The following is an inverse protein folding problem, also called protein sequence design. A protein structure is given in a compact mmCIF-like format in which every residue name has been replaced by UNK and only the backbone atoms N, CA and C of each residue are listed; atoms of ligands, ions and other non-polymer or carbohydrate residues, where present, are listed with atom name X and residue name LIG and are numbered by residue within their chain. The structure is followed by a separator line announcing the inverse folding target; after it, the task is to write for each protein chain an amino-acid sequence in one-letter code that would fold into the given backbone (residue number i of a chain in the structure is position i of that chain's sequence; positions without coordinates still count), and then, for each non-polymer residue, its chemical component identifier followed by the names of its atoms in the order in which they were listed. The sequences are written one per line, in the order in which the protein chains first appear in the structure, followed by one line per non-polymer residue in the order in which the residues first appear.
data_IF_598622501087
#
_entry.id   IF_598622501087
#
_cell.length_a   1.000
_cell.length_b   1.000
_cell.length_c   1.000
_cell.angle_alpha   90.00
_cell.angle_beta   90.00
_cell.angle_gamma   90.00
#
_symmetry.space_group_name_H-M   'P 1'
#
loop_
_entity.id
_entity.type
_entity.pdbx_description
1 polymer ?
#
# COMPACT_ATOMS: atom_id res chain seq x y z
N UNK A 1 -50.71 5.14 2.24
CA UNK A 1 -49.30 5.69 2.48
C UNK A 1 -49.47 4.59 4.15
N UNK A 2 -48.63 4.32 3.90
CA UNK A 2 -48.37 2.96 4.53
C UNK A 2 -48.46 3.55 6.50
N UNK A 3 -48.62 2.45 7.52
CA UNK A 3 -48.73 3.46 8.96
C UNK A 3 -47.49 3.33 9.18
N UNK A 4 -46.96 2.68 8.49
CA UNK A 4 -45.00 3.19 9.05
C UNK A 4 -44.21 4.56 8.67
N UNK A 5 -45.03 4.46 7.91
CA UNK A 5 -44.60 6.04 7.01
C UNK A 5 -44.97 7.71 8.17
N UNK A 6 -46.32 7.30 8.59
CA UNK A 6 -47.14 7.84 9.63
C UNK A 6 -45.93 8.35 11.23
N UNK A 7 -45.49 6.91 11.52
CA UNK A 7 -44.59 6.99 12.44
C UNK A 7 -43.35 8.21 12.33
N UNK A 8 -42.70 7.81 11.49
CA UNK A 8 -41.57 8.13 10.69
C UNK A 8 -41.80 10.21 10.41
N UNK A 9 -42.69 10.71 10.40
CA UNK A 9 -43.48 12.06 10.24
C UNK A 9 -43.52 12.47 11.52
N UNK A 10 -43.51 12.20 12.72
CA UNK A 10 -43.49 12.40 13.88
C UNK A 10 -42.62 12.90 15.06
N UNK A 11 -41.20 12.63 14.48
CA UNK A 11 -40.30 12.88 15.08
C UNK A 11 -39.63 14.04 15.02
N UNK A 12 -39.50 14.90 16.07
CA UNK A 12 -38.95 16.06 15.88
C UNK A 12 -37.68 16.61 15.26
N UNK A 13 -37.17 17.05 14.04
CA UNK A 13 -35.86 17.63 13.45
C UNK A 13 -34.99 17.78 14.53
N UNK A 14 -33.76 17.05 14.18
CA UNK A 14 -33.14 17.42 15.37
C UNK A 14 -32.12 19.04 15.51
N UNK A 15 -32.69 19.76 15.89
CA UNK A 15 -32.29 21.59 16.06
C UNK A 15 -30.78 21.08 16.43
N UNK A 16 -29.71 19.96 16.25
CA UNK A 16 -28.90 20.43 17.05
C UNK A 16 -27.62 20.12 16.26
N UNK A 17 -26.30 20.75 16.16
CA UNK A 17 -25.27 20.47 15.06
C UNK A 17 -25.08 18.86 15.06
N UNK A 18 -24.37 18.69 14.19
CA UNK A 18 -24.04 17.22 14.51
C UNK A 18 -23.34 16.81 15.31
N UNK A 19 -23.06 15.75 16.19
CA UNK A 19 -22.26 15.55 17.09
C UNK A 19 -21.74 14.44 16.61
N UNK A 20 -20.07 14.93 17.57
CA UNK A 20 -19.30 13.36 16.52
C UNK A 20 -19.76 12.22 17.60
N UNK A 21 -19.50 11.21 17.20
CA UNK A 21 -19.63 9.64 17.91
C UNK A 21 -18.59 9.25 18.49
N UNK A 22 -17.72 9.00 17.13
CA UNK A 22 -16.56 8.43 17.91
C UNK A 22 -15.09 8.87 17.03
N UNK A 23 -14.61 8.92 17.33
CA UNK A 23 -13.11 9.55 17.01
C UNK A 23 -11.74 8.91 17.06
N UNK A 24 -10.57 9.16 15.96
CA UNK A 24 -9.92 7.72 15.78
C UNK A 24 -8.45 8.82 14.97
N UNK A 25 -7.75 8.40 15.62
CA UNK A 25 -6.40 9.34 15.51
C UNK A 25 -6.07 8.58 13.55
N UNK A 26 -6.05 9.92 12.70
CA UNK A 26 -5.55 8.83 11.59
C UNK A 26 -4.10 8.28 11.30
N UNK A 27 -3.09 8.48 12.29
CA UNK A 27 -2.11 7.42 12.62
C UNK A 27 -2.38 6.13 12.24
N UNK A 28 -3.50 5.72 13.07
CA UNK A 28 -4.05 4.21 12.88
C UNK A 28 -3.82 3.85 11.45
N UNK A 29 -4.17 4.22 10.57
CA UNK A 29 -4.83 4.32 9.00
C UNK A 29 -2.84 4.05 8.04
N UNK A 30 -2.47 4.88 8.67
CA UNK A 30 -0.69 4.32 8.46
C UNK A 30 -0.04 2.74 9.65
N UNK A 31 -0.48 2.72 10.34
CA UNK A 31 0.04 1.62 10.72
C UNK A 31 -0.88 0.35 10.24
N UNK A 32 -2.02 0.40 10.13
CA UNK A 32 -2.95 -0.48 9.64
C UNK A 32 -2.32 -0.94 8.23
N UNK A 33 -1.88 0.02 7.53
CA UNK A 33 -1.24 -0.14 5.94
C UNK A 33 -0.10 -0.80 6.04
N UNK A 34 0.78 -0.56 7.13
CA UNK A 34 2.18 -1.15 6.91
C UNK A 34 2.25 -2.08 7.55
N UNK A 35 1.33 -2.83 8.71
CA UNK A 35 1.63 -4.10 8.70
C UNK A 35 0.88 -5.01 8.75
N UNK A 36 -0.24 -4.33 7.51
CA UNK A 36 -0.88 -5.42 6.87
C UNK A 36 0.40 -5.67 5.86
N UNK A 37 1.08 -4.48 5.26
CA UNK A 37 1.62 -4.98 4.05
C UNK A 37 2.88 -5.85 4.08
N UNK A 38 3.86 -5.18 5.20
CA UNK A 38 4.33 -6.27 5.46
C UNK A 38 4.12 -7.66 5.93
N UNK A 39 3.24 -7.86 6.59
CA UNK A 39 2.39 -8.91 6.93
C UNK A 39 2.73 -9.71 5.85
N UNK A 40 1.60 -9.55 4.62
CA UNK A 40 1.34 -10.00 3.61
C UNK A 40 2.59 -10.31 2.98
N UNK A 41 3.98 -9.76 2.98
CA UNK A 41 4.60 -9.97 1.81
C UNK A 41 5.83 -11.19 3.02
N UNK A 42 5.84 -10.64 4.80
CA UNK A 42 6.55 -11.81 5.39
C UNK A 42 5.90 -12.93 5.60
N UNK A 43 4.83 -13.32 5.33
CA UNK A 43 4.19 -14.37 5.86
C UNK A 43 4.16 -15.17 4.36
N UNK A 44 3.90 -14.16 3.61
CA UNK A 44 3.96 -15.62 2.14
C UNK A 44 5.64 -16.12 2.11
N UNK A 45 6.16 -15.20 2.60
CA UNK A 45 7.73 -15.66 2.14
C UNK A 45 8.20 -16.94 2.88
N UNK A 46 7.89 -17.00 4.35
CA UNK A 46 7.87 -17.95 5.37
C UNK A 46 7.21 -18.99 5.02
N UNK A 47 5.75 -19.05 4.91
CA UNK A 47 4.85 -19.99 4.17
C UNK A 47 5.41 -20.76 3.10
N UNK A 48 5.81 -19.89 2.24
CA UNK A 48 6.49 -20.36 0.58
C UNK A 48 7.86 -21.54 0.89
N UNK A 49 8.61 -20.36 1.69
CA UNK A 49 9.76 -21.22 1.88
C UNK A 49 9.52 -22.26 2.53
N UNK A 50 8.56 -22.79 3.94
CA UNK A 50 7.88 -24.02 4.55
C UNK A 50 7.35 -24.98 3.42
N UNK A 51 6.65 -24.30 2.60
CA UNK A 51 5.78 -25.67 2.12
C UNK A 51 6.61 -26.00 0.61
N UNK A 52 7.11 -24.98 -0.37
CA UNK A 52 7.76 -24.87 -1.88
C UNK A 52 8.98 -24.53 -2.28
N UNK A 53 9.94 -24.63 -0.75
CA UNK A 53 11.03 -23.44 -1.15
C UNK A 53 11.74 -23.82 -2.69
N UNK A 54 12.36 -24.99 -2.92
CA UNK A 54 13.03 -25.56 -3.73
C UNK A 54 12.22 -25.16 -5.04
N UNK A 55 10.76 -25.14 -5.06
CA UNK A 55 9.91 -24.41 -6.57
C UNK A 55 10.19 -23.14 -6.83
N UNK A 56 9.98 -22.28 -5.35
CA UNK A 56 9.54 -20.69 -5.64
C UNK A 56 11.16 -20.11 -5.61
N UNK A 57 12.66 -20.93 -5.66
CA UNK A 57 13.70 -20.39 -5.61
C UNK A 57 14.28 -20.92 -6.92
N UNK A 58 13.60 -21.83 -8.09
CA UNK A 58 13.86 -22.34 -9.21
C UNK A 58 13.46 -21.04 -9.97
N UNK A 59 14.26 -20.60 -10.97
CA UNK A 59 14.17 -19.89 -12.14
C UNK A 59 14.26 -21.37 -13.27
N UNK A 60 14.47 -20.38 -14.83
CA UNK A 60 13.68 -20.94 -16.15
C UNK A 60 14.94 -21.64 -16.09
N UNK A 61 16.31 -21.76 -15.84
CA UNK A 61 17.30 -22.31 -16.19
C UNK A 61 18.24 -23.04 -14.92
N UNK A 62 17.89 -22.30 -13.80
CA UNK A 62 18.34 -22.95 -12.83
C UNK A 62 17.58 -22.96 -11.33
N UNK A 63 17.71 -23.68 -10.48
CA UNK A 63 17.12 -24.73 -8.96
C UNK A 63 17.98 -24.41 -7.77
N UNK A 64 18.15 -24.60 -7.17
CA UNK A 64 18.84 -25.23 -5.71
C UNK A 64 20.07 -25.99 -6.06
N UNK A 65 20.99 -26.11 -5.83
CA UNK A 65 21.61 -24.85 -4.56
C UNK A 65 22.15 -23.30 -5.84
N UNK A 66 22.35 -23.45 -7.02
CA UNK A 66 22.62 -22.49 -7.51
C UNK A 66 21.71 -21.26 -7.13
N UNK A 67 20.36 -21.50 -7.00
CA UNK A 67 19.46 -20.56 -6.58
C UNK A 67 18.83 -20.99 -5.39
N UNK A 68 19.01 -19.46 -4.38
CA UNK A 68 18.46 -19.91 -3.00
C UNK A 68 17.67 -18.93 -2.44
N UNK A 69 17.77 -17.56 -2.94
CA UNK A 69 16.46 -17.11 -2.49
C UNK A 69 15.37 -16.20 -3.45
N UNK A 70 14.47 -16.80 -3.44
CA UNK A 70 12.98 -16.79 -4.37
C UNK A 70 12.61 -15.22 -4.35
N UNK A 71 12.13 -15.01 -5.54
CA UNK A 71 11.73 -14.06 -5.95
C UNK A 71 10.10 -13.63 -5.68
N UNK A 72 10.05 -12.21 -5.63
CA UNK A 72 8.84 -11.54 -4.58
C UNK A 72 7.36 -12.40 -5.53
N UNK A 73 7.81 -12.00 -6.64
CA UNK A 73 6.56 -12.72 -7.72
C UNK A 73 6.53 -14.35 -7.33
N UNK A 74 7.21 -14.93 -7.57
CA UNK A 74 7.25 -16.77 -7.69
C UNK A 74 7.09 -16.81 -5.77
N UNK A 75 7.31 -16.25 -4.53
CA UNK A 75 6.53 -16.29 -3.65
C UNK A 75 5.13 -15.65 -3.45
N UNK A 76 4.79 -14.75 -3.85
CA UNK A 76 3.79 -14.11 -3.42
C UNK A 76 2.13 -14.76 -5.27
N UNK A 77 3.21 -15.77 -6.38
CA UNK A 77 1.71 -15.84 -7.07
C UNK A 77 1.48 -16.91 -7.10
N UNK A 78 2.53 -17.96 -7.16
CA UNK A 78 2.72 -18.92 -8.03
C UNK A 78 1.97 -20.02 -7.38
N UNK A 79 1.50 -20.18 -5.70
CA UNK A 79 1.24 -21.68 -5.07
C UNK A 79 0.71 -21.12 -3.56
N UNK A 80 -0.33 -21.60 -4.05
CA UNK A 80 -1.28 -22.28 -2.28
C UNK A 80 -0.01 -23.11 -1.10
N UNK A 81 -0.18 -22.38 -0.18
CA UNK A 81 -0.82 -21.54 0.71
C UNK A 81 -0.10 -20.14 0.71
N UNK A 82 0.76 -19.86 0.34
CA UNK A 82 1.41 -18.72 0.34
C UNK A 82 0.85 -17.47 -0.55
N UNK A 83 0.18 -17.82 -1.64
CA UNK A 83 -0.45 -17.13 -2.80
C UNK A 83 -1.52 -16.56 -1.90
N UNK A 84 -2.56 -17.33 -1.26
CA UNK A 84 -3.60 -17.08 -0.45
C UNK A 84 -3.57 -16.02 0.32
N UNK A 85 -2.57 -16.42 1.57
CA UNK A 85 -2.52 -15.75 2.77
C UNK A 85 -1.61 -14.36 2.57
N UNK A 86 -1.04 -14.06 1.05
CA UNK A 86 -0.52 -13.08 0.59
C UNK A 86 -1.76 -12.27 0.10
N UNK A 87 -3.01 -12.69 -0.82
CA UNK A 87 -3.75 -12.15 -1.22
C UNK A 87 -4.73 -11.44 -0.71
N UNK A 88 -5.36 -12.17 0.89
CA UNK A 88 -5.85 -11.87 1.62
C UNK A 88 -5.31 -10.07 2.21
N UNK A 89 -4.02 -10.82 2.93
CA UNK A 89 -3.50 -9.39 3.78
C UNK A 89 -3.29 -8.31 2.74
N UNK A 90 -3.36 -8.57 1.40
CA UNK A 90 -3.32 -7.40 0.68
C UNK A 90 -4.70 -6.84 0.24
N UNK A 91 -5.36 -7.67 0.45
CA UNK A 91 -7.16 -7.55 0.06
C UNK A 91 -7.40 -6.65 1.12
N UNK A 92 -7.09 -7.02 2.15
CA UNK A 92 -7.67 -6.06 3.48
C UNK A 92 -6.52 -4.44 3.75
N UNK A 93 -5.15 -4.92 3.46
CA UNK A 93 -4.15 -3.12 2.80
C UNK A 93 -5.37 -2.46 2.26
N UNK A 94 -5.85 -2.59 1.41
CA UNK A 94 -6.45 -1.98 0.09
C UNK A 94 -7.13 -0.60 1.31
N UNK A 95 -8.10 -0.98 1.84
CA UNK A 95 -8.86 0.07 2.47
C UNK A 95 -7.50 1.66 3.38
N UNK A 96 -6.98 0.61 3.91
CA UNK A 96 -5.95 1.76 4.45
C UNK A 96 -5.29 2.47 3.82
N UNK A 97 -4.61 1.37 2.63
CA UNK A 97 -4.12 2.19 1.85
C UNK A 97 -4.76 3.40 0.79
N UNK A 98 -6.24 3.27 0.08
CA UNK A 98 -6.56 4.36 -0.30
C UNK A 98 -6.90 5.46 0.63
N UNK A 99 -7.72 5.07 1.95
CA UNK A 99 -7.55 6.08 2.47
C UNK A 99 -6.20 7.18 3.00
N UNK A 100 -4.85 6.34 3.52
CA UNK A 100 -3.69 6.94 3.54
C UNK A 100 -3.37 8.09 2.27
N UNK A 101 -4.12 7.73 0.71
CA UNK A 101 -3.81 8.97 -0.41
C UNK A 101 -4.61 10.23 -0.24
N UNK A 102 -5.66 9.11 -0.38
CA UNK A 102 -6.71 10.45 0.31
C UNK A 102 -6.24 11.37 1.63
N UNK A 103 -5.58 10.62 2.89
CA UNK A 103 -5.42 11.53 3.48
C UNK A 103 -4.15 12.75 3.59
N UNK A 104 -3.32 12.15 2.56
CA UNK A 104 -2.17 12.61 2.35
C UNK A 104 -2.71 14.04 1.04
N UNK A 105 -3.45 14.04 0.68
CA UNK A 105 -4.39 14.94 -0.15
C UNK A 105 -4.61 15.87 0.92
N UNK A 106 -5.33 15.43 1.94
CA UNK A 106 -5.96 17.03 2.63
C UNK A 106 -4.47 17.45 3.91
N UNK A 107 -3.96 16.60 3.86
CA UNK A 107 -2.85 16.75 4.78
C UNK A 107 -1.83 18.07 4.32
N UNK A 108 -1.81 18.22 2.90
CA UNK A 108 -0.88 18.92 2.34
C UNK A 108 -1.87 20.08 1.65
N UNK A 109 -2.87 19.99 1.47
CA UNK A 109 -3.33 20.87 0.81
C UNK A 109 -4.97 21.53 1.28
N UNK A 110 -4.78 21.08 2.89
CA UNK A 110 -5.90 21.64 3.70
C UNK A 110 -5.28 21.92 5.40
N UNK A 111 -3.96 20.96 5.50
CA UNK A 111 -3.80 21.12 6.71
C UNK A 111 -2.39 21.83 6.89
N UNK A 112 -1.23 21.33 6.11
CA UNK A 112 0.03 21.80 6.00
C UNK A 112 0.44 23.00 5.09
N UNK A 113 -0.70 23.07 3.86
CA UNK A 113 -0.62 24.04 2.62
C UNK A 113 0.65 24.09 1.97
N UNK A 114 1.19 23.31 2.37
CA UNK A 114 2.65 22.79 0.93
C UNK A 114 2.43 22.52 0.03
N UNK A 115 0.92 22.25 -0.21
CA UNK A 115 0.75 22.20 -1.90
C UNK A 115 -0.18 22.51 -2.69
N UNK A 116 -0.27 23.15 -4.06
CA UNK A 116 -1.27 23.71 -4.29
C UNK A 116 -2.49 22.75 -4.61
N UNK A 117 -3.98 23.07 -4.55
CA UNK A 117 -5.31 22.18 -5.01
C UNK A 117 -4.76 21.20 -6.19
N UNK A 118 -4.30 22.08 -7.33
CA UNK A 118 -4.04 21.25 -8.48
C UNK A 118 -2.85 20.17 -8.22
N UNK A 119 -1.53 20.68 -7.92
CA UNK A 119 -0.85 19.42 -7.68
C UNK A 119 -1.21 18.50 -6.83
N UNK A 120 -1.69 18.95 -5.78
CA UNK A 120 -2.38 17.84 -4.72
C UNK A 120 -3.46 17.18 -5.62
N UNK A 121 -4.13 17.19 -5.83
CA UNK A 121 -5.45 16.49 -7.12
C UNK A 121 -4.50 15.38 -7.80
N UNK A 122 -3.67 15.95 -8.76
CA UNK A 122 -2.39 14.88 -9.58
C UNK A 122 -1.60 14.03 -8.39
N UNK A 123 -1.36 14.60 -7.53
CA UNK A 123 -0.29 13.27 -6.68
C UNK A 123 -1.37 12.54 -6.10
N UNK A 124 -2.89 12.74 -5.89
CA UNK A 124 -3.92 11.85 -5.14
C UNK A 124 -3.97 10.86 -6.37
N UNK A 125 -4.46 11.42 -7.72
CA UNK A 125 -4.45 10.59 -8.85
C UNK A 125 -3.63 9.93 -9.18
N UNK A 126 -2.30 10.17 -8.83
CA UNK A 126 -0.89 9.10 -8.75
C UNK A 126 -1.03 8.46 -8.22
N UNK A 127 -1.13 8.62 -6.50
CA UNK A 127 -1.17 7.19 -5.57
C UNK A 127 -2.65 6.53 -6.13
N UNK A 128 -3.71 6.79 -6.63
CA UNK A 128 -4.93 5.82 -6.60
C UNK A 128 -4.65 4.80 -8.00
N UNK A 129 -3.65 5.09 -9.33
CA UNK A 129 -3.28 4.62 -10.07
C UNK A 129 -2.33 3.79 -9.79
N UNK A 130 -0.86 3.98 -8.81
CA UNK A 130 -0.25 3.39 -8.40
C UNK A 130 -0.97 2.37 -6.97
N UNK A 131 -1.92 2.53 -6.38
CA UNK A 131 -2.48 1.52 -5.53
C UNK A 131 -3.45 0.32 -6.25
N UNK A 132 -4.13 0.72 -7.64
CA UNK A 132 -5.09 -0.02 -8.72
C UNK A 132 -4.09 -0.93 -9.18
N UNK A 133 -2.65 -0.52 -9.54
CA UNK A 133 -1.74 -1.25 -10.24
C UNK A 133 -0.68 -2.44 -9.29
N UNK A 134 -0.84 -1.89 -8.01
CA UNK A 134 -0.80 -2.74 -6.76
C UNK A 134 -1.95 -3.65 -6.42
N UNK A 135 -2.88 -3.95 -7.20
CA UNK A 135 -3.99 -4.77 -6.80
C UNK A 135 -3.97 -5.75 -7.92
N UNK A 136 -3.35 -4.95 -9.15
CA UNK A 136 -3.27 -5.36 -10.57
C UNK A 136 -2.16 -6.22 -10.54
N UNK A 137 -1.06 -6.41 -10.16
CA UNK A 137 -0.01 -7.14 -10.27
C UNK A 137 0.11 -8.58 -9.06
N UNK A 138 -0.46 -7.99 -8.16
CA UNK A 138 -0.67 -8.59 -6.95
C UNK A 138 -1.95 -10.04 -7.00
N UNK A 139 -3.66 -9.54 -7.85
CA UNK A 139 -4.06 -10.21 -8.50
C UNK A 139 -4.07 -11.42 -9.38
N UNK A 140 -3.56 -10.64 -10.06
CA UNK A 140 -3.26 -11.09 -11.65
C UNK A 140 -1.70 -11.72 -11.63
N UNK A 141 -1.69 -12.70 -10.96
CA UNK A 141 -0.94 -13.64 -10.97
C UNK A 141 0.82 -13.78 -11.83
N UNK A 142 1.48 -13.57 -12.03
CA UNK A 142 2.57 -14.12 -13.18
C UNK A 142 2.44 -15.57 -14.06
N UNK A 143 1.89 -16.27 -12.69
CA UNK A 143 1.21 -17.56 -13.30
C UNK A 143 0.38 -17.71 -14.54
N UNK A 144 -0.75 -16.70 -13.78
CA UNK A 144 -2.05 -16.99 -14.24
C UNK A 144 -2.13 -15.77 -15.59
N UNK A 145 -1.65 -14.53 -15.44
CA UNK A 145 -1.18 -14.11 -16.88
C UNK A 145 0.27 -13.19 -16.90
N UNK A 146 1.18 -13.09 -17.00
CA UNK A 146 1.94 -12.73 -17.42
C UNK A 146 2.40 -11.74 -17.82
N UNK A 147 1.93 -11.04 -19.06
CA UNK A 147 1.40 -9.93 -20.01
C UNK A 147 0.66 -8.61 -18.59
N UNK A 148 0.22 -9.00 -18.53
CA UNK A 148 -1.05 -8.02 -17.86
C UNK A 148 -0.36 -7.77 -16.17
N UNK A 149 0.22 -8.90 -15.68
CA UNK A 149 1.62 -8.95 -14.28
C UNK A 149 2.32 -7.85 -14.71
N UNK A 150 2.98 -7.81 -15.89
CA UNK A 150 4.42 -6.93 -15.93
C UNK A 150 3.60 -5.82 -16.38
N UNK A 151 2.89 -5.50 -17.13
CA UNK A 151 2.15 -4.08 -17.78
C UNK A 151 1.87 -3.95 -15.91
N UNK A 152 1.08 -4.29 -15.45
CA UNK A 152 0.59 -3.60 -14.00
C UNK A 152 1.57 -3.44 -12.75
N UNK A 153 2.75 -4.09 -12.96
CA UNK A 153 4.11 -4.03 -12.29
C UNK A 153 4.58 -2.96 -12.70
N UNK A 154 5.21 -2.72 -13.78
CA UNK A 154 5.94 -1.83 -14.79
C UNK A 154 4.80 -0.36 -14.18
N UNK A 155 3.43 0.11 -14.82
CA UNK A 155 3.00 0.47 -14.03
C UNK A 155 3.23 1.61 -12.53
N UNK A 156 2.78 0.11 -11.87
CA UNK A 156 3.55 0.33 -10.27
C UNK A 156 4.92 1.43 -10.15
N UNK A 157 5.71 0.81 -11.14
CA UNK A 157 7.03 0.80 -10.62
C UNK A 157 7.01 2.38 -11.41
N UNK A 158 6.66 2.75 -12.62
CA UNK A 158 6.55 4.16 -12.70
C UNK A 158 5.71 5.32 -11.91
N UNK A 159 4.46 4.86 -11.55
CA UNK A 159 3.44 5.93 -10.57
C UNK A 159 4.41 6.08 -9.49
N UNK A 160 5.55 5.20 -9.05
CA UNK A 160 5.88 5.27 -7.72
C UNK A 160 7.16 6.53 -7.32
N UNK A 161 7.90 6.59 -8.39
CA UNK A 161 8.82 7.70 -8.43
C UNK A 161 8.18 9.25 -8.44
N UNK A 162 6.74 9.32 -9.09
CA UNK A 162 6.13 10.82 -9.14
C UNK A 162 5.23 10.62 -7.69
N UNK A 163 5.22 9.32 -6.98
CA UNK A 163 4.52 9.50 -5.99
C UNK A 163 5.37 9.93 -4.92
N UNK A 164 6.81 9.32 -4.67
CA UNK A 164 7.40 9.19 -3.65
C UNK A 164 7.92 10.79 -3.54
N UNK A 165 8.47 11.34 -5.05
CA UNK A 165 9.01 12.77 -5.22
C UNK A 165 7.98 13.92 -4.42
N UNK A 166 6.39 13.49 -5.29
CA UNK A 166 5.58 14.27 -4.58
C UNK A 166 5.21 14.25 -3.27
N UNK A 167 5.52 13.19 -3.06
CA UNK A 167 5.08 13.22 -0.71
C UNK A 167 6.69 13.64 -0.51
N UNK A 168 7.37 13.47 -1.02
CA UNK A 168 8.74 14.23 -0.43
C UNK A 168 8.27 16.02 -0.58
N UNK A 169 7.96 16.13 -1.75
CA UNK A 169 8.12 17.68 -1.84
C UNK A 169 7.15 18.47 -1.32
N UNK A 170 6.21 17.97 -1.07
CA UNK A 170 5.12 18.30 -0.42
C UNK A 170 4.64 18.28 1.24
N UNK A 171 6.13 17.40 1.98
CA UNK A 171 6.09 16.80 3.09
C UNK A 171 6.55 18.74 3.85
N UNK A 172 5.86 18.54 5.16
CA UNK A 172 6.23 19.82 5.55
C UNK A 172 8.06 19.77 6.35
N UNK A 173 8.63 21.33 5.95
CA UNK A 173 9.77 21.07 6.12
C UNK A 173 10.16 21.67 7.79
N UNK A 174 9.31 21.41 8.72
CA UNK A 174 9.65 21.19 9.93
C UNK A 174 10.23 19.88 10.62
N UNK A 175 9.37 19.08 9.53
CA UNK A 175 9.53 17.62 10.48
C UNK A 175 11.27 17.05 9.63
N UNK A 176 12.58 17.56 10.36
CA UNK A 176 13.58 17.52 9.24
C UNK A 176 14.10 16.06 9.32
N UNK A 177 13.70 15.46 10.40
CA UNK A 177 13.85 13.57 10.52
C UNK A 177 13.30 12.74 9.83
N UNK A 178 11.81 13.27 9.54
CA UNK A 178 10.94 12.38 8.49
C UNK A 178 11.47 12.80 6.90
N UNK A 179 11.89 13.69 6.67
CA UNK A 179 12.28 14.17 5.77
C UNK A 179 13.82 13.63 5.38
N UNK A 180 14.21 13.06 6.27
CA UNK A 180 15.86 12.30 6.10
C UNK A 180 15.29 10.89 5.72
N UNK A 181 14.72 10.45 6.61
CA UNK A 181 14.41 9.07 5.90
C UNK A 181 13.64 9.04 4.75
N UNK A 182 12.77 9.95 5.12
CA UNK A 182 11.83 9.74 3.33
C UNK A 182 13.07 10.01 2.26
N UNK A 183 14.04 10.74 1.77
CA UNK A 183 14.97 11.24 1.02
C UNK A 183 16.08 9.75 1.03
N UNK A 184 16.37 9.03 2.40
CA UNK A 184 16.98 8.34 2.40
C UNK A 184 16.51 6.83 1.18
N UNK A 185 15.12 6.68 2.09
CA UNK A 185 14.13 5.28 1.16
C UNK A 185 14.43 5.78 -0.11
N UNK A 186 13.77 7.16 -0.69
CA UNK A 186 13.55 6.88 -2.05
C UNK A 186 15.01 6.86 -2.95
N UNK A 187 16.10 7.07 -2.15
CA UNK A 187 17.34 7.35 -2.97
C UNK A 187 18.11 5.77 -2.62
N UNK A 188 17.73 4.82 -1.79
CA UNK A 188 17.71 3.14 -1.50
C UNK A 188 16.88 2.98 -2.64
N UNK A 189 15.79 2.73 -2.79
CA UNK A 189 14.91 2.48 -3.76
C UNK A 189 15.45 2.90 -5.18
N UNK A 190 15.40 4.00 -5.58
CA UNK A 190 15.79 4.54 -7.00
C UNK A 190 17.28 3.93 -7.29
N UNK A 191 18.49 3.67 -6.16
CA UNK A 191 19.79 3.86 -6.57
C UNK A 191 19.88 2.45 -6.41
N UNK A 192 19.26 1.10 -6.16
CA UNK A 192 19.22 0.17 -5.75
C UNK A 192 18.75 -0.96 -7.13
N UNK A 193 17.33 0.37 -7.49
CA UNK A 193 16.34 -0.33 -9.25
C UNK A 193 17.60 -0.58 -10.29
N UNK A 194 18.66 -0.03 -10.66
CA UNK A 194 19.69 -0.05 -11.72
C UNK A 194 20.43 -1.30 -11.47
N UNK A 195 20.91 -1.75 -10.16
CA UNK A 195 21.54 -2.87 -9.42
C UNK A 195 20.44 -4.35 -10.06
N UNK A 196 19.12 -3.61 -9.62
CA UNK A 196 18.26 -4.74 -10.01
C UNK A 196 18.09 -5.15 -11.38
N UNK A 197 17.96 -4.34 -12.05
CA UNK A 197 17.91 -4.39 -13.61
C UNK A 197 19.28 -5.51 -14.13
N UNK A 198 20.37 -4.83 -13.90
CA UNK A 198 21.50 -5.37 -13.67
C UNK A 198 21.38 -6.82 -13.82
N UNK A 199 20.93 -7.68 -12.88
CA UNK A 199 21.00 -8.42 -12.39
C UNK A 199 20.07 -9.70 -12.62
N UNK A 200 18.75 -9.03 -13.45
CA UNK A 200 18.02 -9.36 -14.24
C UNK A 200 18.27 -9.45 -15.62
N UNK A 201 18.95 -8.51 -15.98
CA UNK A 201 19.51 -8.79 -17.44
C UNK A 201 20.59 -10.17 -17.32
N UNK A 202 21.41 -10.53 -16.35
CA UNK A 202 22.11 -11.36 -15.65
C UNK A 202 21.51 -12.54 -16.05
N UNK A 203 20.02 -12.90 -15.42
CA UNK A 203 19.56 -14.16 -15.29
C UNK A 203 18.55 -14.30 -16.05
N UNK A 204 18.13 -13.45 -17.13
CA UNK A 204 17.12 -13.50 -18.06
C UNK A 204 17.50 -13.86 -19.84
N UNK A 205 19.10 -12.70 -19.85
CA UNK A 205 20.09 -12.71 -20.67
C UNK A 205 20.81 -13.15 -21.09
N UNK A 206 22.16 -13.52 -19.97
CA UNK A 206 23.39 -14.04 -20.03
C UNK A 206 23.33 -15.49 -19.15
N UNK A 207 22.21 -16.24 -18.63
CA UNK A 207 21.64 -17.10 -18.06
C UNK A 207 22.61 -17.46 -16.81
N UNK A 208 23.50 -16.48 -16.32
CA UNK A 208 24.11 -17.03 -15.07
C UNK A 208 23.73 -17.49 -13.77
N UNK A 209 24.12 -18.27 -13.01
CA UNK A 209 23.81 -18.91 -11.93
C UNK A 209 23.69 -18.15 -10.96
N UNK A 210 22.98 -17.92 -10.15
CA UNK A 210 22.73 -17.20 -8.89
C UNK A 210 22.45 -15.76 -9.29
N UNK A 211 22.38 -15.40 -10.52
CA UNK A 211 22.11 -14.11 -10.37
C UNK A 211 20.75 -13.97 -10.27
N UNK A 212 20.03 -14.68 -10.20
CA UNK A 212 18.17 -14.86 -10.24
C UNK A 212 17.96 -14.47 -8.45
N UNK A 213 18.65 -15.02 -7.71
CA UNK A 213 18.23 -14.92 -6.42
C UNK A 213 19.42 -13.48 -5.42
N UNK A 214 20.50 -12.91 -6.54
CA UNK A 214 20.68 -11.45 -6.42
C UNK A 214 19.74 -10.63 -6.90
N UNK A 215 19.15 -10.83 -7.98
CA UNK A 215 18.05 -10.02 -8.36
C UNK A 215 17.17 -10.16 -7.44
N UNK A 216 16.79 -11.13 -6.68
CA UNK A 216 14.92 -11.15 -5.58
C UNK A 216 15.80 -10.72 -4.32
N UNK A 217 16.63 -10.88 -4.27
CA UNK A 217 17.07 -10.10 -2.83
C UNK A 217 17.06 -8.56 -3.24
N UNK A 218 17.16 -7.64 -4.58
CA UNK A 218 16.75 -6.13 -4.24
C UNK A 218 15.13 -5.81 -4.88
N UNK A 219 14.46 -7.22 -5.59
CA UNK A 219 13.51 -7.06 -5.29
C UNK A 219 12.74 -6.62 -3.82
N UNK A 220 13.32 -7.59 -2.69
CA UNK A 220 12.66 -7.97 -1.28
C UNK A 220 12.70 -6.88 -1.12
N UNK A 221 14.10 -6.00 -1.29
CA UNK A 221 14.65 -4.75 -0.25
C UNK A 221 13.79 -3.47 -1.20
N UNK A 222 13.37 -3.77 -2.51
CA UNK A 222 12.68 -2.42 -2.81
C UNK A 222 11.19 -1.84 -2.21
N UNK A 223 10.36 -3.67 -1.91
CA UNK A 223 9.43 -3.60 -1.12
C UNK A 223 9.26 -3.03 0.12
N UNK A 224 10.85 -3.16 1.07
CA UNK A 224 11.07 -2.70 2.15
C UNK A 224 11.09 -1.60 2.48
N UNK A 225 11.81 -0.81 1.10
CA UNK A 225 11.87 0.58 1.10
C UNK A 225 10.53 1.27 0.98
N UNK A 226 9.87 0.95 0.08
CA UNK A 226 8.46 1.35 -0.69
C UNK A 226 7.77 1.60 0.47
N UNK A 227 7.43 -0.03 1.28
CA UNK A 227 6.74 0.26 2.30
C UNK A 227 6.98 0.86 3.75
N UNK A 228 8.14 0.86 3.99
CA UNK A 228 8.98 1.98 4.27
C UNK A 228 8.86 3.31 4.65
N UNK A 229 8.53 3.56 3.22
CA UNK A 229 8.52 5.32 2.75
C UNK A 229 7.16 5.61 3.11
N UNK A 230 6.22 4.82 2.75
CA UNK A 230 4.84 4.81 2.78
C UNK A 230 4.28 5.09 4.72
N UNK A 231 5.10 4.18 5.90
CA UNK A 231 5.00 3.89 6.97
C UNK A 231 5.01 5.24 7.46
N UNK A 232 6.06 6.15 7.05
CA UNK A 232 6.68 7.56 7.85
C UNK A 232 5.00 8.53 7.54
N UNK A 233 3.94 8.22 7.04
CA UNK A 233 2.77 9.33 6.75
C UNK A 233 2.62 9.21 8.21
N UNK A 234 2.36 7.98 9.36
CA UNK A 234 1.94 7.89 10.79
C UNK A 234 2.64 9.28 11.43
N UNK A 235 3.35 10.14 11.16
CA UNK A 235 4.00 11.02 11.93
C UNK A 235 3.42 12.08 11.36
N UNK A 236 3.08 12.06 9.92
CA UNK A 236 2.22 13.26 9.32
C UNK A 236 1.10 13.21 10.63
N UNK A 237 0.36 12.25 10.15
CA UNK A 237 -1.10 11.90 10.38
C UNK A 237 -0.87 12.14 12.04
N UNK A 238 -0.61 11.95 12.85
CA UNK A 238 -0.67 12.21 14.02
C UNK A 238 -1.47 13.20 14.60
N UNK A 239 -1.73 14.17 13.84
CA UNK A 239 -2.39 15.32 14.51
C UNK A 239 -3.53 15.50 13.53
N UNK A 240 -4.04 14.17 12.88
CA UNK A 240 -5.51 14.48 11.94
C UNK A 240 -6.31 13.45 12.86
N UNK A 241 -7.16 13.47 12.86
CA UNK A 241 -8.56 12.75 13.59
C UNK A 241 -9.74 12.90 12.76
N UNK A 242 -9.91 11.00 11.86
CA UNK A 242 -11.01 10.42 11.79
C UNK A 242 -11.96 10.61 12.42
N UNK A 243 -13.13 11.76 12.38
CA UNK A 243 -14.45 11.82 12.95
C UNK A 243 -15.86 11.33 12.46
N UNK A 244 -16.68 10.05 13.09
CA UNK A 244 -17.81 9.80 12.64
C UNK A 244 -18.67 10.70 13.35
N UNK A 245 -19.40 11.26 12.47
CA UNK A 245 -20.53 11.96 12.85
C UNK A 245 -22.12 11.46 12.74
N UNK A 246 -22.89 11.82 13.97
CA UNK A 246 -24.51 11.52 13.16
C UNK A 246 -24.88 12.27 12.59
N UNK A 247 -25.89 11.96 11.32
CA UNK A 247 -26.69 12.50 10.88
C UNK A 247 -27.90 12.35 10.31
N UNK A 248 -28.07 11.62 11.72
CA UNK A 248 -29.53 10.83 11.48
C UNK A 248 -30.48 11.95 12.35
N UNK A 249 -31.83 11.91 11.40
CA UNK A 249 -32.27 13.07 12.22
C UNK A 249 -33.36 12.80 13.30
N UNK A 250 -33.13 11.50 14.02
CA UNK A 250 -33.71 11.35 14.98
C UNK A 250 -32.51 11.18 16.18
N UNK A 251 -32.88 11.69 17.50
CA UNK A 251 -32.76 11.35 18.65
C UNK A 251 -33.38 10.35 19.36
N UNK A 252 -31.99 8.72 19.35
CA UNK A 252 -32.83 8.18 20.07
C UNK A 252 -32.79 8.35 21.77
N UNK A 253 -34.21 8.31 22.14
CA UNK A 253 -34.04 8.86 23.56
C UNK A 253 -33.90 7.39 23.97
N UNK A 254 -32.70 7.92 25.67
CA UNK A 254 -32.50 6.22 26.42
C UNK A 254 -33.89 5.90 26.89
N UNK A 255 -34.83 5.80 26.67
CA UNK A 255 -36.13 5.94 27.32
C UNK A 255 -36.93 4.23 26.50
N UNK A 256 -36.05 4.94 25.05
CA UNK A 256 -36.82 3.66 23.86
C UNK A 256 -35.65 2.35 23.48
N UNK A 257 -34.93 2.20 24.74
CA UNK A 257 -34.03 0.58 24.42
C UNK A 257 -34.38 0.03 25.68
#
# INVERSE_FOLDING_TARGET
MREEDILYSSLPPSNGSPKPIAKVSAKYVSYAHTILAYGAFFIALVVGCYTHYEKIVSNEHYGYPQEYIPSVSATTGDRYPARAYFQILIAMTSGPRFLMVYLWYVYTTKTTQTSTPFFGKCLLAVGLVRTLSCGGWTFITSTDDHDLHDIAMALYLLCTLPWQLGVLSTSSRQMAQVLKWRRLLVAAFFGTTPVMIYFFIQHKIHHIPGAYSIYSFFEWSLILYDVGFDALSMVDFQNLDLVIVDKSPFVYKKEDV
#
